data_IF_039676688353
#
_entry.id   IF_039676688353
#
_cell.length_a   1.000
_cell.length_b   1.000
_cell.length_c   1.000
_cell.angle_alpha   90.00
_cell.angle_beta   90.00
_cell.angle_gamma   90.00
#
_symmetry.space_group_name_H-M   'P 1'
#
loop_
_entity.id
_entity.type
_entity.pdbx_description
1 polymer ?
#
# COMPACT_ATOMS: atom_id res chain seq x y z
N UNK A 1 -20.29 25.68 -21.02
CA UNK A 1 -20.26 24.18 -20.95
C UNK A 1 -20.31 24.55 -19.26
N UNK A 2 -21.17 24.08 -18.93
CA UNK A 2 -20.71 23.73 -17.10
C UNK A 2 -20.07 22.44 -16.65
N UNK A 3 -18.78 23.10 -15.68
CA UNK A 3 -18.05 22.51 -14.84
C UNK A 3 -18.73 21.21 -14.75
N UNK A 4 -20.44 20.67 -14.55
CA UNK A 4 -20.37 19.63 -13.87
C UNK A 4 -20.76 18.68 -15.37
N UNK A 5 -21.02 19.39 -16.51
CA UNK A 5 -20.96 18.59 -18.17
C UNK A 5 -19.68 18.18 -18.60
N UNK A 6 -18.26 18.96 -18.32
CA UNK A 6 -16.88 18.67 -18.37
C UNK A 6 -16.74 17.03 -17.23
N UNK A 7 -17.29 17.60 -16.24
CA UNK A 7 -16.49 16.58 -15.43
C UNK A 7 -17.60 15.13 -15.93
N UNK A 8 -18.64 15.15 -15.97
CA UNK A 8 -19.37 13.91 -16.28
C UNK A 8 -18.55 13.26 -17.84
N UNK A 9 -18.24 14.25 -18.86
CA UNK A 9 -17.65 13.82 -19.90
C UNK A 9 -16.17 13.58 -19.61
N UNK A 10 -15.34 13.29 -18.80
CA UNK A 10 -13.96 12.97 -17.90
C UNK A 10 -14.44 11.53 -17.33
N UNK A 11 -15.22 11.46 -16.49
CA UNK A 11 -15.75 10.49 -15.61
C UNK A 11 -16.03 9.67 -16.45
N UNK A 12 -17.06 9.80 -17.50
CA UNK A 12 -17.22 8.80 -18.61
C UNK A 12 -16.76 8.57 -19.64
N UNK A 13 -15.74 8.78 -20.04
CA UNK A 13 -14.63 8.80 -20.35
C UNK A 13 -13.59 7.78 -19.99
N UNK A 14 -13.42 7.91 -18.93
CA UNK A 14 -12.39 7.12 -17.69
C UNK A 14 -12.91 5.71 -17.57
N UNK A 15 -14.56 5.99 -16.90
CA UNK A 15 -15.40 4.60 -16.93
C UNK A 15 -14.78 3.69 -18.16
N UNK A 16 -15.27 4.30 -19.34
CA UNK A 16 -15.00 3.54 -20.61
C UNK A 16 -13.65 3.08 -21.42
N UNK A 17 -12.75 3.71 -20.56
CA UNK A 17 -11.45 3.60 -20.63
C UNK A 17 -11.17 2.23 -19.62
N UNK A 18 -11.64 1.94 -18.60
CA UNK A 18 -11.19 1.29 -17.40
C UNK A 18 -12.28 0.20 -17.80
N UNK A 19 -13.00 -0.05 -18.51
CA UNK A 19 -14.16 -0.97 -18.73
C UNK A 19 -13.24 -2.32 -19.96
N UNK A 20 -12.74 -1.04 -20.66
CA UNK A 20 -11.84 -1.70 -21.81
C UNK A 20 -10.06 -2.47 -21.20
N UNK A 21 -9.86 -1.70 -20.10
CA UNK A 21 -8.46 -2.39 -19.24
C UNK A 21 -8.92 -3.56 -18.50
N UNK A 22 -9.83 -3.44 -17.69
CA UNK A 22 -10.66 -4.23 -17.42
C UNK A 22 -10.88 -5.55 -18.24
N UNK A 23 -11.66 -5.72 -19.33
CA UNK A 23 -11.51 -6.64 -19.67
C UNK A 23 -9.56 -7.13 -20.45
N UNK A 24 -9.12 -6.26 -21.03
CA UNK A 24 -7.60 -6.53 -21.29
C UNK A 24 -6.58 -7.20 -20.26
N UNK A 25 -6.64 -7.10 -18.92
CA UNK A 25 -5.83 -6.40 -18.30
C UNK A 25 -6.24 -7.71 -16.76
N UNK A 26 -7.69 -7.80 -16.96
CA UNK A 26 -8.34 -8.39 -15.29
C UNK A 26 -8.17 -7.71 -14.42
N UNK A 27 -8.52 -8.13 -13.18
CA UNK A 27 -8.05 -7.14 -11.80
C UNK A 27 -6.46 -6.80 -11.45
N UNK A 28 -5.86 -6.73 -12.56
CA UNK A 28 -4.07 -6.41 -12.41
C UNK A 28 -4.35 -5.15 -10.93
N UNK A 29 -2.98 -5.49 -10.24
CA UNK A 29 -2.99 -4.16 -9.39
C UNK A 29 -2.41 -2.86 -9.75
N UNK A 30 -1.78 -3.25 -11.28
CA UNK A 30 -1.15 -1.79 -12.17
C UNK A 30 -1.60 -2.49 -13.61
N UNK A 31 -2.32 -1.69 -14.39
CA UNK A 31 -2.88 -0.75 -14.58
C UNK A 31 -4.33 -0.49 -13.82
N UNK A 32 -5.18 -1.85 -13.67
CA UNK A 32 -6.26 -1.95 -13.50
C UNK A 32 -6.97 -1.05 -11.99
N UNK A 33 -6.62 -2.18 -10.82
CA UNK A 33 -6.89 -1.42 -9.98
C UNK A 33 -6.57 0.29 -8.95
N UNK A 34 -5.56 0.64 -9.73
CA UNK A 34 -4.93 2.23 -9.85
C UNK A 34 -6.30 2.78 -10.62
N UNK A 35 -6.15 2.59 -11.47
CA UNK A 35 -7.96 3.26 -12.52
C UNK A 35 -9.09 3.27 -11.53
N UNK A 36 -9.32 1.97 -10.95
CA UNK A 36 -10.69 2.13 -10.09
C UNK A 36 -10.18 3.26 -9.01
N UNK A 37 -9.08 3.28 -8.43
CA UNK A 37 -9.04 3.80 -7.18
C UNK A 37 -9.07 5.40 -7.38
N UNK A 38 -8.71 5.45 -9.08
CA UNK A 38 -8.84 7.28 -9.45
C UNK A 38 -10.22 7.64 -9.64
N UNK A 39 -10.74 6.71 -9.90
CA UNK A 39 -12.31 7.03 -10.89
C UNK A 39 -13.55 7.07 -9.29
N UNK A 40 -13.13 5.35 -8.29
CA UNK A 40 -13.63 6.26 -7.44
C UNK A 40 -14.29 7.33 -6.57
N UNK A 41 -12.57 7.30 -6.30
CA UNK A 41 -12.15 8.99 -5.72
C UNK A 41 -12.63 10.04 -6.36
N UNK A 42 -12.56 10.19 -7.40
CA UNK A 42 -13.08 11.17 -8.49
C UNK A 42 -14.72 11.48 -8.11
N UNK A 43 -15.12 10.27 -7.79
CA UNK A 43 -16.51 10.07 -8.30
C UNK A 43 -17.51 10.48 -6.82
N UNK A 44 -16.78 10.14 -5.36
CA UNK A 44 -16.71 10.23 -4.03
C UNK A 44 -16.85 11.64 -3.67
N UNK A 45 -15.50 11.91 -4.43
CA UNK A 45 -15.41 13.54 -4.18
C UNK A 45 -16.90 14.96 -5.12
N UNK A 46 -16.95 14.00 -5.88
CA UNK A 46 -18.25 14.91 -6.62
C UNK A 46 -19.44 14.40 -6.30
N UNK A 47 -19.91 13.83 -5.36
CA UNK A 47 -21.00 13.19 -4.71
C UNK A 47 -20.69 14.51 -3.28
N UNK A 48 -19.74 14.37 -2.72
CA UNK A 48 -19.11 15.36 -1.46
C UNK A 48 -19.49 16.45 -2.03
N UNK A 49 -18.64 16.87 -2.66
CA UNK A 49 -19.02 18.70 -3.33
C UNK A 49 -20.17 18.90 -3.63
N UNK A 50 -20.95 18.21 -4.74
CA UNK A 50 -22.19 18.78 -4.68
C UNK A 50 -23.37 18.68 -3.45
N UNK A 51 -22.73 18.34 -2.06
CA UNK A 51 -23.59 17.56 -0.96
C UNK A 51 -24.56 16.57 -1.14
N UNK A 52 -24.58 15.27 -2.12
CA UNK A 52 -25.34 14.08 -1.92
C UNK A 52 -24.96 13.42 -1.26
N UNK A 53 -23.37 13.45 -0.49
CA UNK A 53 -22.94 12.26 0.26
C UNK A 53 -22.64 13.15 1.47
N UNK A 54 -22.44 13.23 2.18
CA UNK A 54 -21.54 13.92 3.67
C UNK A 54 -20.55 13.17 3.79
N UNK A 55 -19.23 13.71 4.17
CA UNK A 55 -18.17 13.33 4.62
C UNK A 55 -17.78 13.74 5.77
N UNK A 56 -18.22 13.13 6.96
CA UNK A 56 -18.04 14.00 8.53
C UNK A 56 -16.90 14.14 8.97
N UNK A 57 -16.00 13.68 8.22
CA UNK A 57 -14.56 13.54 8.85
C UNK A 57 -13.62 14.73 8.01
N UNK A 58 -14.60 15.19 6.95
CA UNK A 58 -13.97 16.30 6.39
C UNK A 58 -14.20 17.70 7.14
N UNK A 59 -14.81 17.85 8.36
CA UNK A 59 -15.18 18.47 9.28
C UNK A 59 -14.32 18.93 9.89
N UNK A 60 -13.25 18.07 10.23
CA UNK A 60 -12.07 17.96 11.03
C UNK A 60 -10.76 18.91 10.08
N UNK A 61 -11.06 18.85 9.18
CA UNK A 61 -9.40 19.66 8.37
C UNK A 61 -10.17 20.94 7.61
N UNK A 62 -11.41 20.93 7.00
CA UNK A 62 -12.13 21.77 6.40
C UNK A 62 -11.72 23.07 5.97
N UNK A 63 -10.96 23.56 5.17
CA UNK A 63 -10.85 24.74 4.96
C UNK A 63 -11.37 25.50 3.71
N UNK A 64 -12.33 25.09 2.69
CA UNK A 64 -13.18 25.18 1.58
C UNK A 64 -12.47 24.41 0.32
N UNK A 65 -11.44 23.68 0.54
CA UNK A 65 -10.39 23.24 -0.54
C UNK A 65 -11.39 22.61 -1.81
N UNK A 66 -12.17 21.21 -1.09
CA UNK A 66 -12.85 20.57 -1.60
C UNK A 66 -14.16 21.58 -2.55
N UNK A 67 -14.55 22.65 -2.47
CA UNK A 67 -15.67 23.46 -2.87
C UNK A 67 -14.88 24.77 -3.96
N UNK A 68 -13.54 24.88 -3.24
CA UNK A 68 -12.99 26.17 -4.28
C UNK A 68 -12.02 25.24 -5.51
N UNK A 69 -11.36 24.54 -4.74
CA UNK A 69 -10.15 24.21 -5.69
C UNK A 69 -10.94 22.27 -6.30
N UNK A 70 -12.05 22.31 -6.94
CA UNK A 70 -12.65 20.83 -7.55
C UNK A 70 -12.19 21.02 -8.93
N UNK A 71 -11.96 21.75 -9.67
CA UNK A 71 -12.03 21.07 -11.29
C UNK A 71 -10.07 20.96 -11.06
N UNK A 72 -9.49 21.26 -10.12
CA UNK A 72 -7.94 21.22 -10.05
C UNK A 72 -7.60 20.10 -9.25
N UNK A 73 -8.28 19.73 -8.45
CA UNK A 73 -8.26 18.31 -7.76
C UNK A 73 -8.76 17.23 -8.73
N UNK A 74 -10.40 17.24 -9.77
CA UNK A 74 -10.25 16.29 -10.50
C UNK A 74 -9.50 16.48 -11.41
N UNK A 75 -8.65 17.57 -12.79
CA UNK A 75 -7.85 17.49 -13.13
C UNK A 75 -6.87 16.54 -13.07
N UNK A 76 -6.06 17.26 -12.19
CA UNK A 76 -4.83 16.38 -11.50
C UNK A 76 -5.06 14.76 -11.33
N UNK A 77 -6.49 14.33 -10.60
CA UNK A 77 -7.01 12.74 -10.57
C UNK A 77 -7.15 11.89 -11.69
N UNK A 78 -7.49 12.60 -12.96
CA UNK A 78 -7.59 12.57 -14.35
C UNK A 78 -6.11 12.60 -15.03
N UNK A 79 -4.68 13.42 -14.54
CA UNK A 79 -3.69 13.70 -15.24
C UNK A 79 -3.09 11.91 -14.26
N UNK A 80 -3.18 11.62 -13.09
CA UNK A 80 -2.91 10.55 -12.56
C UNK A 80 -3.57 8.91 -13.42
N UNK A 81 -4.85 9.38 -13.84
CA UNK A 81 -5.54 8.36 -14.49
C UNK A 81 -4.50 8.21 -16.09
N UNK A 82 -4.20 9.25 -16.58
CA UNK A 82 -3.50 9.29 -17.83
C UNK A 82 -2.33 8.97 -17.68
N UNK A 83 -1.51 8.96 -16.54
CA UNK A 83 0.04 8.70 -16.49
C UNK A 83 -0.20 7.18 -16.46
N UNK A 84 -1.25 6.55 -15.69
CA UNK A 84 -1.02 5.13 -15.57
C UNK A 84 -1.75 4.28 -16.86
N UNK A 85 -2.54 5.05 -17.39
CA UNK A 85 -2.98 4.65 -18.62
C UNK A 85 -1.86 4.33 -20.16
N UNK A 86 -0.91 5.68 -20.22
CA UNK A 86 -0.67 6.14 -21.14
C UNK A 86 0.92 5.09 -21.65
N UNK A 87 1.52 4.52 -20.66
CA UNK A 87 2.22 3.40 -20.96
C UNK A 87 1.96 2.36 -20.84
N UNK A 88 0.32 2.13 -21.63
CA UNK A 88 -0.64 0.71 -21.46
C UNK A 88 -1.07 0.96 -23.05
N UNK A 89 -0.79 2.22 -23.32
CA UNK A 89 -1.83 2.45 -24.69
C UNK A 89 -1.92 1.45 -25.76
N UNK A 90 -0.43 1.36 -26.21
CA UNK A 90 -0.82 -0.39 -26.94
C UNK A 90 -1.38 -1.33 -26.72
N UNK A 91 -1.56 -2.22 -25.35
CA UNK A 91 -2.01 -2.97 -25.15
C UNK A 91 -3.70 -2.93 -25.19
N UNK A 92 -4.16 -1.88 -24.91
CA UNK A 92 -5.43 -1.05 -24.93
C UNK A 92 -6.14 -0.86 -26.40
N UNK A 93 -4.93 -0.67 -26.89
CA UNK A 93 -5.47 -0.43 -28.88
C UNK A 93 -5.56 -2.18 -29.47
N UNK A 94 -4.34 -3.31 -29.21
CA UNK A 94 -4.07 -4.24 -30.36
C UNK A 94 -5.01 -5.24 -29.07
N UNK A 95 -5.14 -6.14 -30.03
CA UNK A 95 -5.75 -7.97 -29.47
C UNK A 95 -4.84 -8.12 -28.53
N UNK A 96 -3.72 -8.03 -28.60
CA UNK A 96 -2.54 -9.00 -27.95
C UNK A 96 -2.60 -8.73 -25.79
N UNK A 97 -3.46 -10.07 -25.15
CA UNK A 97 -2.93 -9.49 -24.02
C UNK A 97 -1.65 -9.35 -23.22
N UNK A 98 -1.44 -9.09 -22.36
CA UNK A 98 0.07 -9.00 -21.83
C UNK A 98 -0.12 -10.00 -20.70
N UNK A 99 0.44 -11.62 -21.37
CA UNK A 99 0.50 -12.58 -20.50
C UNK A 99 1.47 -12.51 -19.32
N UNK A 100 1.21 -12.45 -18.47
CA UNK A 100 2.62 -12.23 -17.37
C UNK A 100 3.47 -13.53 -17.65
N UNK A 101 4.74 -13.82 -18.59
CA UNK A 101 5.97 -14.75 -18.26
C UNK A 101 6.38 -14.96 -17.20
N UNK A 102 6.50 -16.22 -16.58
CA UNK A 102 7.20 -16.57 -15.39
C UNK A 102 6.32 -17.41 -14.81
N UNK A 103 7.30 -18.46 -14.45
CA UNK A 103 7.15 -19.39 -13.15
C UNK A 103 7.64 -18.67 -12.18
N UNK A 104 6.91 -18.67 -10.75
CA UNK A 104 7.38 -18.35 -9.71
C UNK A 104 7.79 -19.92 -9.01
N UNK A 105 7.88 -20.87 -9.47
CA UNK A 105 6.90 -21.93 -9.30
C UNK A 105 8.18 -23.12 -8.49
N UNK A 106 9.51 -22.13 -8.44
CA UNK A 106 11.25 -23.15 -8.36
C UNK A 106 11.99 -22.23 -6.95
N UNK A 107 11.06 -22.22 -6.25
CA UNK A 107 11.64 -22.47 -4.80
C UNK A 107 12.01 -23.78 -4.50
N UNK A 108 13.60 -24.02 -4.64
CA UNK A 108 13.66 -25.08 -4.04
C UNK A 108 13.88 -25.51 -2.71
N UNK A 109 13.39 -26.64 -2.64
CA UNK A 109 12.73 -27.13 -0.80
C UNK A 109 13.68 -27.15 0.06
N UNK A 110 15.07 -27.36 -0.11
CA UNK A 110 15.78 -26.96 1.03
C UNK A 110 16.23 -25.55 1.63
N UNK A 111 15.81 -24.69 0.52
CA UNK A 111 16.26 -23.33 0.72
C UNK A 111 15.29 -22.87 1.85
N UNK A 112 13.75 -23.15 1.57
CA UNK A 112 12.89 -23.15 2.76
C UNK A 112 13.06 -23.61 4.05
N UNK A 113 13.36 -24.76 3.96
CA UNK A 113 13.89 -24.96 5.56
C UNK A 113 14.36 -24.06 6.21
N UNK A 114 15.89 -23.64 5.34
CA UNK A 114 16.66 -22.97 6.07
C UNK A 114 16.09 -21.40 6.51
N UNK A 115 15.47 -20.78 5.16
CA UNK A 115 14.46 -19.96 5.88
C UNK A 115 13.18 -19.69 6.73
N UNK A 116 13.00 -20.73 7.22
CA UNK A 116 11.61 -21.30 8.14
C UNK A 116 12.64 -21.37 9.31
N UNK A 117 13.75 -21.58 9.62
CA UNK A 117 14.48 -21.81 10.86
C UNK A 117 14.93 -20.46 11.15
N UNK A 118 15.55 -19.37 10.23
CA UNK A 118 16.30 -18.20 10.51
C UNK A 118 15.34 -17.53 11.01
N UNK A 119 13.90 -17.63 10.06
CA UNK A 119 12.62 -16.80 10.19
C UNK A 119 12.41 -17.20 12.05
N UNK A 120 12.14 -18.09 12.18
CA UNK A 120 11.36 -18.52 13.39
C UNK A 120 12.24 -17.69 14.92
N UNK A 121 13.61 -18.47 14.24
CA UNK A 121 14.52 -17.43 15.61
C UNK A 121 14.44 -16.35 15.27
N UNK A 122 14.55 -15.48 14.35
CA UNK A 122 14.45 -14.14 14.14
C UNK A 122 13.08 -13.93 14.68
N UNK A 123 12.31 -14.12 14.34
CA UNK A 123 10.22 -13.60 15.16
C UNK A 123 10.43 -14.30 16.08
N UNK A 124 11.27 -15.56 16.89
CA UNK A 124 10.53 -15.57 18.27
C UNK A 124 11.65 -14.77 19.38
N UNK A 125 12.85 -14.40 19.04
CA UNK A 125 13.56 -13.12 19.50
C UNK A 125 13.14 -11.67 19.52
N UNK A 126 12.50 -11.61 18.20
CA UNK A 126 12.03 -10.03 18.24
C UNK A 126 10.86 -9.95 18.63
N UNK A 127 9.93 -10.77 18.34
CA UNK A 127 8.18 -10.77 19.03
C UNK A 127 8.45 -10.72 20.79
N UNK A 128 9.64 -11.80 20.89
CA UNK A 128 9.66 -12.14 23.05
C UNK A 128 10.20 -11.04 23.04
N UNK A 129 10.94 -10.21 22.67
CA UNK A 129 11.47 -8.46 22.90
C UNK A 129 10.40 -7.32 22.79
N UNK A 130 9.70 -7.58 21.89
CA UNK A 130 8.87 -6.90 21.69
C UNK A 130 7.73 -6.43 22.10
N UNK A 131 7.21 -7.88 23.39
CA UNK A 131 6.47 -8.03 23.75
C UNK A 131 6.82 -7.98 25.45
N UNK A 132 8.27 -7.96 25.72
CA UNK A 132 8.91 -7.73 26.80
C UNK A 132 9.03 -5.78 27.00
N UNK A 133 9.10 -5.55 25.61
CA UNK A 133 9.02 -3.82 26.08
C UNK A 133 7.67 -3.11 26.16
N UNK A 134 6.97 -3.75 25.87
CA UNK A 134 5.43 -3.36 25.71
C UNK A 134 4.62 -2.58 26.69
N UNK A 135 4.20 -1.64 26.64
CA UNK A 135 3.73 -0.95 28.07
C UNK A 135 1.65 -1.91 27.94
N UNK A 136 2.03 -2.89 28.37
CA UNK A 136 0.42 -3.50 28.44
C UNK A 136 -0.53 -2.95 28.56
N UNK A 137 -0.48 -2.35 29.42
CA UNK A 137 -1.87 -1.36 29.84
C UNK A 137 -2.41 -0.23 28.68
N UNK A 138 -1.18 0.42 27.82
CA UNK A 138 -1.78 1.37 27.10
C UNK A 138 -2.22 0.15 25.69
N UNK A 139 -1.50 -0.88 25.93
CA UNK A 139 -1.76 -1.98 24.52
C UNK A 139 -3.25 -2.45 24.82
N UNK A 140 -3.13 -2.76 25.99
CA UNK A 140 -4.52 -4.00 26.43
C UNK A 140 -5.93 -2.40 26.04
N UNK A 141 -5.34 -1.05 26.41
CA UNK A 141 -6.45 -0.05 26.85
C UNK A 141 -6.11 1.10 26.51
N UNK A 142 -6.44 2.19 25.87
CA UNK A 142 -6.01 3.56 26.01
C UNK A 142 -7.16 4.65 25.40
N UNK A 143 -7.09 5.76 25.97
CA UNK A 143 -8.03 6.98 25.33
C UNK A 143 -7.14 7.61 24.68
N UNK A 144 -6.48 7.51 23.88
CA UNK A 144 -5.76 8.51 23.18
C UNK A 144 -5.17 7.30 21.91
N UNK A 145 -5.84 8.40 20.32
CA UNK A 145 -5.13 7.71 19.46
C UNK A 145 -3.74 8.01 18.95
N UNK A 146 -3.28 6.65 18.75
CA UNK A 146 -1.69 6.38 18.38
C UNK A 146 -1.25 6.05 19.38
N UNK A 147 -1.57 5.99 20.68
CA UNK A 147 -0.69 6.12 21.73
C UNK A 147 -0.07 4.56 21.92
N UNK A 148 -0.36 3.34 21.05
CA UNK A 148 0.13 2.62 21.08
C UNK A 148 1.14 2.06 20.19
N UNK A 149 1.45 3.84 19.07
CA UNK A 149 2.34 3.69 18.40
C UNK A 149 3.24 4.50 18.32
N UNK A 150 3.20 5.56 19.59
CA UNK A 150 4.02 6.28 20.28
C UNK A 150 5.19 5.57 21.48
N UNK A 151 6.67 6.07 20.37
CA UNK A 151 7.40 5.19 21.70
C UNK A 151 6.97 5.34 22.77
N UNK A 152 6.98 6.36 23.67
CA UNK A 152 6.76 7.16 24.91
C UNK A 152 5.90 6.65 25.83
N UNK A 153 4.55 6.35 24.96
CA UNK A 153 3.73 5.80 25.54
C UNK A 153 3.12 3.72 25.50
N UNK A 154 3.96 3.86 24.11
CA UNK A 154 3.39 2.26 23.83
C UNK A 154 4.87 1.23 24.76
N UNK A 155 5.87 1.73 24.85
CA UNK A 155 7.11 1.04 25.37
C UNK A 155 7.40 1.33 26.78
N UNK A 156 8.18 0.39 27.59
CA UNK A 156 8.57 0.93 28.92
C UNK A 156 9.90 1.56 28.49
N UNK A 157 10.48 1.49 27.72
CA UNK A 157 11.69 2.25 27.57
C UNK A 157 11.54 3.03 26.16
N UNK A 158 11.35 4.34 25.41
CA UNK A 158 11.11 5.40 24.50
C UNK A 158 12.63 4.83 23.44
N UNK A 159 13.59 4.33 24.26
CA UNK A 159 15.01 4.41 23.37
C UNK A 159 14.64 3.12 22.27
N UNK A 160 13.45 2.28 22.51
CA UNK A 160 13.42 0.73 21.61
C UNK A 160 12.73 1.30 20.51
N UNK A 161 12.18 2.87 20.35
CA UNK A 161 10.83 3.17 19.56
C UNK A 161 11.15 2.63 18.39
N UNK A 162 12.04 2.13 17.85
CA UNK A 162 12.61 1.15 16.28
C UNK A 162 12.15 -0.23 16.36
N UNK A 163 11.44 -0.51 17.79
CA UNK A 163 10.87 -1.68 17.84
C UNK A 163 9.71 -1.67 16.86
N UNK A 164 8.75 -0.61 17.07
CA UNK A 164 7.44 -0.64 16.81
C UNK A 164 7.28 -0.31 15.12
N UNK A 165 8.58 0.64 14.88
CA UNK A 165 8.43 0.92 13.30
C UNK A 165 8.94 -0.12 12.24
N UNK A 166 9.35 -1.21 13.15
CA UNK A 166 9.70 -2.55 12.05
C UNK A 166 8.22 -3.65 12.48
N UNK A 167 7.62 -3.89 13.31
CA UNK A 167 6.20 -4.40 13.60
C UNK A 167 5.55 -4.92 11.96
N UNK A 168 5.16 -3.81 10.82
CA UNK A 168 4.31 -3.53 9.70
C UNK A 168 5.34 -4.41 8.96
N UNK A 169 6.59 -4.71 9.12
CA UNK A 169 7.63 -5.17 8.20
C UNK A 169 8.27 -6.93 8.64
N UNK A 170 7.92 -7.01 9.77
CA UNK A 170 8.28 -8.15 10.85
C UNK A 170 6.82 -9.22 10.28
N UNK A 171 5.74 -8.65 10.58
CA UNK A 171 4.26 -8.83 10.20
C UNK A 171 4.40 -9.08 8.83
N UNK A 172 4.60 -8.81 7.79
CA UNK A 172 4.56 -9.08 6.79
C UNK A 172 5.42 -9.98 6.58
N UNK A 173 6.49 -9.65 6.82
CA UNK A 173 7.31 -11.16 6.28
C UNK A 173 6.93 -12.63 6.95
N UNK A 174 6.62 -12.38 8.29
CA UNK A 174 5.75 -13.67 9.30
C UNK A 174 4.89 -14.00 8.04
N UNK A 175 4.25 -13.37 7.12
CA UNK A 175 2.42 -13.99 6.38
C UNK A 175 3.37 -14.21 5.18
N UNK A 176 4.26 -13.80 4.58
CA UNK A 176 4.68 -14.59 3.26
C UNK A 176 5.26 -15.81 3.65
N UNK A 177 6.23 -15.64 4.86
CA UNK A 177 6.74 -17.24 5.53
C UNK A 177 5.55 -18.05 5.54
N UNK A 178 4.32 -17.68 6.41
CA UNK A 178 3.45 -18.61 6.44
C UNK A 178 2.69 -18.66 5.59
N UNK A 179 2.51 -17.57 3.72
CA UNK A 179 2.04 -18.07 2.48
C UNK A 179 2.70 -19.25 2.13
N UNK A 180 4.03 -18.99 1.84
CA UNK A 180 5.13 -20.08 1.57
C UNK A 180 5.02 -21.76 1.75
N UNK A 181 4.72 -21.70 2.99
CA UNK A 181 4.71 -22.90 4.06
C UNK A 181 3.33 -23.56 3.40
N UNK A 182 2.33 -22.66 3.28
CA UNK A 182 0.95 -23.10 2.64
C UNK A 182 1.25 -23.38 1.14
N UNK A 183 1.95 -22.92 0.81
CA UNK A 183 2.20 -23.20 -0.85
C UNK A 183 3.09 -24.99 -0.76
N UNK A 184 3.59 -24.78 0.11
CA UNK A 184 4.26 -26.13 0.42
C UNK A 184 3.71 -27.29 1.16
N UNK A 185 2.47 -27.09 1.67
CA UNK A 185 1.77 -28.07 2.40
C UNK A 185 2.04 -28.11 3.54
N UNK A 186 3.02 -27.43 4.25
CA UNK A 186 3.50 -27.47 5.55
C UNK A 186 2.86 -27.19 6.56
N UNK A 187 1.61 -27.35 7.06
CA UNK A 187 0.36 -26.95 7.66
C UNK A 187 0.84 -26.32 8.60
N UNK A 188 1.85 -27.23 9.63
CA UNK A 188 2.22 -26.75 10.61
C UNK A 188 2.88 -25.72 10.94
N UNK A 189 3.77 -25.52 9.99
CA UNK A 189 4.68 -24.45 10.06
C UNK A 189 4.21 -23.13 9.52
N UNK A 190 3.03 -23.63 8.53
CA UNK A 190 2.39 -22.05 8.69
C UNK A 190 2.00 -21.79 9.73
N UNK A 191 1.08 -22.46 10.48
CA UNK A 191 0.04 -22.15 11.46
C UNK A 191 1.04 -20.98 12.47
N UNK A 192 2.04 -21.65 12.11
CA UNK A 192 3.40 -21.15 13.56
C UNK A 192 3.54 -19.95 12.97
N UNK A 193 4.50 -19.30 11.64
CA UNK A 193 4.30 -18.02 10.95
C UNK A 193 2.72 -17.17 11.29
N UNK A 194 1.82 -17.95 10.80
CA UNK A 194 0.19 -17.10 10.97
C UNK A 194 -0.01 -16.69 12.29
N UNK A 195 0.38 -17.39 13.48
CA UNK A 195 0.15 -16.95 14.41
C UNK A 195 0.64 -15.60 14.38
N UNK A 196 2.60 -15.43 14.27
CA UNK A 196 2.99 -14.15 14.85
C UNK A 196 2.14 -13.15 13.38
N UNK A 197 2.18 -13.45 12.34
CA UNK A 197 1.44 -12.44 11.56
C UNK A 197 -0.22 -12.01 12.06
N UNK A 198 -0.24 -12.73 12.84
CA UNK A 198 -1.93 -12.42 13.39
C UNK A 198 -1.87 -11.36 14.83
N UNK A 199 -0.86 -11.83 15.25
CA UNK A 199 -0.13 -11.08 16.31
C UNK A 199 -0.11 -9.84 15.74
N UNK A 200 0.85 -9.46 14.96
CA UNK A 200 1.60 -7.75 14.72
C UNK A 200 0.00 -7.53 13.79
N UNK A 201 -0.64 -7.97 12.94
CA UNK A 201 -1.90 -7.40 12.74
C UNK A 201 -2.99 -7.11 13.77
N UNK A 202 -3.25 -8.21 14.97
CA UNK A 202 -3.58 -7.75 15.78
C UNK A 202 -3.73 -6.22 16.61
N UNK A 203 -2.75 -6.02 17.37
CA UNK A 203 -1.87 -4.99 17.71
C UNK A 203 -2.00 -3.62 16.22
N UNK A 204 -1.65 -4.04 15.43
CA UNK A 204 -2.30 -3.01 14.18
C UNK A 204 -4.10 -2.42 14.75
N UNK A 205 -4.31 -3.43 14.47
CA UNK A 205 -5.88 -3.39 14.83
C UNK A 205 -6.31 -2.86 15.88
N UNK A 206 -5.64 -2.98 17.15
CA UNK A 206 -5.68 -2.44 18.53
C UNK A 206 -5.62 -0.93 18.31
N UNK A 207 -4.58 -0.56 17.74
CA UNK A 207 -4.08 0.58 17.43
C UNK A 207 -5.35 1.40 16.28
N UNK A 208 -6.06 0.92 15.78
CA UNK A 208 -6.69 1.39 14.81
C UNK A 208 -6.20 1.73 13.43
N UNK A 209 -5.35 0.78 13.18
CA UNK A 209 -3.90 1.25 11.89
C UNK A 209 -4.61 0.82 10.72
N UNK A 210 -4.48 1.56 9.78
CA UNK A 210 -4.41 0.77 8.32
C UNK A 210 -3.87 -0.05 8.00
N UNK A 211 -2.36 -0.06 8.62
CA UNK A 211 -1.19 -1.36 8.38
C UNK A 211 -1.98 -2.48 9.03
N UNK A 212 -2.44 -2.86 9.88
CA UNK A 212 -3.01 -4.10 10.13
C UNK A 212 -3.47 -5.10 8.76
N UNK A 213 -3.90 -4.35 7.87
CA UNK A 213 -4.19 -4.99 6.55
C UNK A 213 -3.12 -5.46 5.46
N UNK A 214 -1.73 -5.13 5.87
CA UNK A 214 -0.32 -5.58 5.49
C UNK A 214 -0.30 -7.19 5.83
N UNK A 215 -0.25 -7.63 6.87
CA UNK A 215 -0.37 -8.83 6.72
C UNK A 215 -1.37 -10.00 6.09
N UNK A 216 -2.33 -9.60 6.31
CA UNK A 216 -3.26 -10.45 5.33
C UNK A 216 -3.00 -10.31 3.86
N UNK A 217 -2.67 -9.23 3.58
CA UNK A 217 -2.66 -8.70 2.15
C UNK A 217 -1.39 -9.37 1.51
N UNK A 218 -0.35 -9.41 2.46
CA UNK A 218 1.14 -10.22 2.20
C UNK A 218 0.61 -11.48 2.46
N UNK A 219 0.43 -12.36 3.13
CA UNK A 219 -0.32 -13.52 3.02
C UNK A 219 -0.87 -13.65 1.25
N UNK A 220 -2.00 -12.90 1.29
CA UNK A 220 -3.12 -13.47 0.15
C UNK A 220 -2.10 -13.08 -1.35
N UNK A 221 -1.60 -12.47 -1.50
CA UNK A 221 -0.34 -12.10 -2.44
C UNK A 221 0.71 -13.40 -2.96
N UNK A 222 1.34 -13.78 -1.50
CA UNK A 222 2.23 -14.24 -1.47
C UNK A 222 1.44 -16.47 -2.00
N UNK A 223 0.40 -16.62 -1.76
CA UNK A 223 -0.57 -17.52 -1.44
C UNK A 223 -0.61 -17.50 -3.06
N UNK A 224 -1.15 -16.50 -3.90
CA UNK A 224 -1.77 -16.26 -5.16
C UNK A 224 -0.36 -16.34 -6.11
N UNK A 225 0.50 -16.07 -5.40
CA UNK A 225 2.45 -16.11 -6.36
C UNK A 225 2.84 -17.30 -6.37
N UNK A 226 2.64 -17.90 -5.60
CA UNK A 226 3.25 -19.78 -5.07
C UNK A 226 2.22 -20.82 -5.16
N UNK A 227 0.98 -20.09 -4.68
CA UNK A 227 -0.19 -21.43 -4.44
C UNK A 227 -0.37 -21.98 -5.72
N UNK A 228 -1.60 -23.07 -5.76
CA UNK A 228 -1.99 -23.73 -6.75
C UNK A 228 -3.40 -22.76 -6.74
N UNK A 229 -4.83 -22.97 -7.63
CA UNK A 229 -5.64 -23.10 -7.69
C UNK A 229 -6.64 -23.74 -6.18
N UNK A 230 -6.02 -24.03 -5.45
CA UNK A 230 -6.66 -25.32 -4.53
C UNK A 230 -6.62 -24.24 -2.89
N UNK A 231 -6.12 -22.90 -2.84
CA UNK A 231 -6.00 -22.41 -1.52
C UNK A 231 -7.20 -21.24 -1.80
N UNK A 232 -8.10 -21.33 -2.52
CA UNK A 232 -9.29 -20.17 -2.67
C UNK A 232 -9.73 -20.38 -0.99
N UNK A 233 -10.08 -21.05 -0.41
CA UNK A 233 -10.23 -20.63 1.05
C UNK A 233 -9.58 -19.65 1.61
N UNK A 234 -7.93 -20.39 1.77
CA UNK A 234 -7.04 -19.19 2.14
C UNK A 234 -7.12 -17.29 1.67
N UNK A 235 -7.15 -17.22 0.70
CA UNK A 235 -7.03 -16.12 0.28
C UNK A 235 -8.70 -15.68 0.41
N UNK A 236 -9.77 -16.25 0.61
CA UNK A 236 -10.99 -15.50 1.00
C UNK A 236 -10.84 -15.15 2.45
N UNK A 237 -10.28 -15.94 3.25
CA UNK A 237 -10.22 -15.78 4.57
C UNK A 237 -8.94 -14.31 4.86
N UNK A 238 -8.12 -14.85 4.37
CA UNK A 238 -7.58 -13.41 4.53
C UNK A 238 -8.02 -12.27 3.57
N UNK A 239 -8.37 -12.02 2.62
CA UNK A 239 -9.27 -10.82 2.04
C UNK A 239 -10.47 -10.12 2.76
N UNK A 240 -11.02 -11.46 3.65
CA UNK A 240 -12.08 -10.97 4.72
C UNK A 240 -11.92 -10.05 5.43
N UNK A 241 -10.82 -11.13 6.03
CA UNK A 241 -9.81 -9.89 7.64
C UNK A 241 -9.42 -9.12 7.02
N UNK A 242 -8.68 -8.62 5.61
CA UNK A 242 -7.98 -7.40 5.57
C UNK A 242 -9.31 -6.33 5.30
N UNK A 243 -10.67 -6.69 4.91
CA UNK A 243 -11.63 -6.12 4.92
C UNK A 243 -11.80 -5.59 6.15
N UNK A 244 -12.12 -6.59 6.94
CA UNK A 244 -12.46 -6.01 8.14
C UNK A 244 -11.72 -5.23 9.26
N UNK A 245 -10.06 -5.68 8.84
CA UNK A 245 -9.27 -4.60 9.54
C UNK A 245 -9.53 -3.13 8.92
N UNK A 246 -9.30 -3.52 7.60
CA UNK A 246 -9.48 -1.98 7.13
C UNK A 246 -11.02 -1.47 7.44
N UNK A 247 -12.38 -1.83 7.73
CA UNK A 247 -13.58 -1.74 8.52
C UNK A 247 -12.84 -0.92 10.14
N UNK A 248 -12.15 -1.87 11.13
CA UNK A 248 -11.99 -1.59 12.10
C UNK A 248 -10.93 -0.98 12.19
N UNK A 249 -9.98 -0.41 11.40
CA UNK A 249 -9.29 0.97 11.31
C UNK A 249 -9.61 1.99 11.31
N UNK A 250 -11.40 1.99 10.00
CA UNK A 250 -11.54 3.38 9.80
C UNK A 250 -12.94 3.40 11.15
N UNK A 251 -13.43 2.85 11.65
CA UNK A 251 -14.63 2.85 12.61
C UNK A 251 -13.58 3.25 13.82
N UNK A 252 -12.93 2.47 14.08
CA UNK A 252 -12.24 2.78 15.93
C UNK A 252 -11.66 4.10 16.08
N UNK A 253 -11.27 4.87 15.14
CA UNK A 253 -10.90 6.14 15.09
C UNK A 253 -11.47 6.75 15.69
N UNK A 254 -12.76 6.50 15.26
CA UNK A 254 -13.79 7.57 16.12
C UNK A 254 -14.59 7.21 17.62
N UNK A 255 -13.84 6.35 18.10
CA UNK A 255 -14.60 5.56 19.12
C UNK A 255 -14.07 6.25 20.87
N UNK A 256 -12.64 6.95 20.42
CA UNK A 256 -11.95 7.91 22.11
C UNK A 256 -11.41 6.24 22.83
N UNK A 257 -12.29 5.31 22.21
CA UNK A 257 -11.50 3.94 23.08
C UNK A 257 -10.66 3.40 21.97
N UNK A 258 -9.04 2.60 22.73
CA UNK A 258 -8.33 2.10 21.46
C UNK A 258 -7.53 0.51 22.48
N UNK A 259 -7.05 -0.62 21.95
CA UNK A 259 -6.35 -1.52 22.73
C UNK A 259 -7.06 -2.67 22.48
N UNK A 260 -6.45 -3.63 22.93
CA UNK A 260 -6.51 -4.74 22.49
C UNK A 260 -7.74 -5.56 22.65
N UNK A 261 -8.57 -4.75 23.70
CA UNK A 261 -9.99 -4.68 24.91
C UNK A 261 -10.96 -4.29 23.95
N UNK A 262 -10.57 -3.42 22.89
CA UNK A 262 -11.70 -2.36 21.73
C UNK A 262 -11.67 -3.12 20.21
N UNK A 263 -11.22 -3.94 19.94
CA UNK A 263 -11.43 -4.88 18.69
C UNK A 263 -12.73 -4.99 18.73
N UNK A 264 -13.76 -5.88 19.81
CA UNK A 264 -15.00 -6.07 19.14
C UNK A 264 -15.66 -4.94 19.45
N UNK A 265 -15.47 -3.96 19.70
CA UNK A 265 -16.27 -2.95 20.32
C UNK A 265 -16.94 -2.09 18.77
N UNK A 266 -15.85 -2.02 17.77
CA UNK A 266 -16.73 -2.19 16.68
C UNK A 266 -17.64 -2.59 15.64
N UNK A 267 -18.06 -3.50 15.76
CA UNK A 267 -19.86 -4.18 15.71
C UNK A 267 -20.75 -3.19 16.62
N UNK A 268 -20.29 -3.35 17.73
CA UNK A 268 -21.32 -2.29 18.68
C UNK A 268 -21.61 -0.80 17.75
N UNK A 269 -20.53 -0.51 17.57
CA UNK A 269 -20.16 0.78 17.11
C UNK A 269 -21.26 0.99 15.10
N UNK A 270 -21.08 0.00 14.78
CA UNK A 270 -21.70 -0.16 13.55
C UNK A 270 -22.79 -1.11 13.70
N UNK A 271 -23.52 -1.61 14.84
CA UNK A 271 -25.07 -1.61 14.43
C UNK A 271 -25.58 -0.18 14.93
N UNK A 272 -25.08 0.71 15.06
CA UNK A 272 -25.95 2.48 15.72
C UNK A 272 -26.27 2.76 14.01
N UNK A 273 -25.84 2.59 13.25
CA UNK A 273 -25.96 2.79 11.66
C UNK A 273 -26.22 2.06 10.64
N UNK A 274 -27.35 3.09 9.78
CA UNK A 274 -28.05 2.33 8.67
C UNK A 274 -26.87 1.87 7.88
N UNK A 275 -27.21 0.36 6.91
CA UNK A 275 -25.83 -0.17 6.35
C UNK A 275 -25.71 0.91 4.68
N UNK A 276 -26.33 1.64 4.22
CA UNK A 276 -25.79 2.87 3.71
C UNK A 276 -24.99 3.62 4.25
N UNK A 277 -25.14 4.32 5.44
CA UNK A 277 -24.16 5.20 5.76
C UNK A 277 -22.89 4.32 6.25
N UNK A 278 -23.01 3.18 7.05
CA UNK A 278 -21.53 2.55 7.02
C UNK A 278 -21.13 2.17 5.62
N UNK A 279 -21.64 1.98 4.36
CA UNK A 279 -20.97 1.73 3.16
C UNK A 279 -20.29 2.86 2.67
N UNK A 280 -21.26 4.27 3.15
CA UNK A 280 -20.43 5.83 2.94
C UNK A 280 -19.37 6.22 3.11
N UNK A 281 -19.75 5.69 4.82
CA UNK A 281 -18.80 6.29 5.24
C UNK A 281 -17.24 5.49 4.81
N UNK A 282 -17.27 3.84 4.82
CA UNK A 282 -16.16 3.14 4.35
C UNK A 282 -15.64 3.74 3.23
N UNK A 283 -16.65 3.96 1.71
CA UNK A 283 -15.97 4.53 0.76
C UNK A 283 -15.39 6.03 0.98
N UNK A 284 -15.69 6.91 1.88
CA UNK A 284 -15.27 7.94 1.84
C UNK A 284 -14.08 8.11 2.58
N UNK A 285 -13.80 7.06 3.20
CA UNK A 285 -12.88 7.13 4.33
C UNK A 285 -11.74 6.39 2.90
N UNK A 286 -11.71 5.07 2.54
CA UNK A 286 -11.20 5.12 1.09
C UNK A 286 -10.62 5.75 0.44
N UNK A 287 -11.15 6.93 0.09
CA UNK A 287 -10.88 7.84 -1.03
C UNK A 287 -10.80 9.04 -0.08
N UNK A 288 -10.46 9.02 1.07
CA UNK A 288 -10.09 10.53 1.96
C UNK A 288 -9.02 11.30 1.15
N UNK A 289 -7.82 10.69 0.56
CA UNK A 289 -6.70 11.38 -0.30
C UNK A 289 -7.51 12.66 -0.91
N UNK A 290 -8.33 11.97 -1.63
CA UNK A 290 -8.24 13.38 -2.52
C UNK A 290 -9.25 14.38 -1.95
N UNK A 291 -10.34 14.32 -0.87
CA UNK A 291 -10.06 15.58 0.35
C UNK A 291 -8.84 15.92 0.84
N UNK A 292 -8.03 15.12 1.20
CA UNK A 292 -6.54 15.68 1.68
C UNK A 292 -5.62 16.53 0.91
N UNK A 293 -5.83 16.25 -0.65
CA UNK A 293 -5.42 17.04 -1.72
C UNK A 293 -6.04 18.20 -1.92
N UNK A 294 -7.43 18.06 -2.12
CA UNK A 294 -8.52 19.62 -2.37
C UNK A 294 -8.08 20.31 -1.46
N UNK A 295 -8.32 19.71 0.12
CA UNK A 295 -7.80 20.93 1.26
C UNK A 295 -6.51 21.15 1.48
N UNK A 296 -5.42 20.85 0.67
CA UNK A 296 -3.80 21.08 0.47
C UNK A 296 -4.00 22.22 -0.15
N UNK A 297 -4.62 22.50 -1.09
CA UNK A 297 -4.21 23.81 -2.34
C UNK A 297 -4.73 24.96 -1.68
N UNK A 298 -5.61 25.05 -0.74
CA UNK A 298 -5.56 26.47 -0.25
C UNK A 298 -4.79 26.86 0.63
N UNK A 299 -3.91 25.75 1.13
CA UNK A 299 -2.62 25.69 2.62
C UNK A 299 -1.89 26.24 2.09
N UNK A 300 -1.63 27.62 1.86
CA UNK A 300 -0.20 28.29 1.28
C UNK A 300 0.74 27.64 2.22
N UNK A 301 1.98 27.09 1.32
CA UNK A 301 3.34 26.72 2.11
C UNK A 301 4.78 27.24 1.44
N UNK A 302 5.09 27.50 2.17
CA UNK A 302 6.67 28.21 2.20
C UNK A 302 7.36 26.90 2.71
N UNK A 303 8.38 25.95 1.95
CA UNK A 303 8.90 25.05 2.38
C UNK A 303 11.05 25.19 1.71
N UNK A 304 11.63 25.20 3.12
CA UNK A 304 12.77 25.15 2.74
C UNK A 304 13.44 24.40 1.76
N UNK A 305 14.52 24.47 1.11
CA UNK A 305 15.22 23.65 -0.36
C UNK A 305 15.58 22.53 0.15
N UNK A 306 15.56 22.34 1.49
CA UNK A 306 16.55 21.35 2.35
C UNK A 306 15.24 20.16 2.50
N UNK A 307 13.87 20.40 3.00
CA UNK A 307 12.85 19.82 3.20
C UNK A 307 12.65 18.98 1.58
N UNK A 308 12.17 19.97 0.54
CA UNK A 308 12.04 19.92 -0.78
C UNK A 308 12.66 18.31 -1.42
N UNK A 309 14.17 18.62 -1.25
CA UNK A 309 14.74 17.45 -1.30
C UNK A 309 14.90 16.26 -0.81
N UNK A 310 15.04 16.36 0.64
CA UNK A 310 14.55 15.17 1.16
C UNK A 310 13.72 14.38 1.39
N UNK A 311 12.66 15.35 0.84
CA UNK A 311 11.33 14.61 0.08
C UNK A 311 11.18 13.44 -0.50
N UNK A 312 12.60 13.87 -1.43
CA UNK A 312 12.23 12.72 -3.04
C UNK A 312 13.71 11.84 -2.67
N UNK A 313 14.44 11.64 -1.78
CA UNK A 313 15.42 11.14 -1.33
C UNK A 313 14.58 9.79 -1.05
N UNK A 314 15.33 8.36 -1.62
CA UNK A 314 14.92 6.64 -1.16
C UNK A 314 15.49 6.32 0.48
N UNK A 315 16.37 7.27 0.86
CA UNK A 315 17.21 6.93 2.05
C UNK A 315 15.86 6.98 3.16
N UNK A 316 16.28 6.08 4.40
CA UNK A 316 15.76 5.89 5.27
C UNK A 316 15.94 7.35 5.97
N UNK A 317 14.61 7.23 6.66
CA UNK A 317 14.38 8.98 7.37
C UNK A 317 15.34 9.22 8.73
N UNK A 318 15.58 8.54 9.20
CA UNK A 318 16.52 8.45 10.35
C UNK A 318 18.05 8.91 10.11
N UNK A 319 18.34 8.02 8.54
CA UNK A 319 19.85 8.33 8.46
C UNK A 319 19.92 9.77 7.49
N UNK A 320 19.43 10.48 7.38
CA UNK A 320 19.26 11.62 6.46
C UNK A 320 18.81 12.91 7.37
N UNK A 321 18.48 12.47 8.55
CA UNK A 321 17.69 13.45 9.38
C UNK A 321 16.23 13.98 8.96
N UNK A 322 15.84 13.53 7.73
CA UNK A 322 14.47 13.93 7.52
C UNK A 322 13.23 13.85 8.21
N UNK A 323 13.51 13.29 9.47
CA UNK A 323 12.55 12.72 10.51
C UNK A 323 12.42 14.12 11.40
N UNK A 324 13.45 14.70 12.11
CA UNK A 324 13.24 16.05 12.16
C UNK A 324 13.56 17.54 11.17
N UNK A 325 13.69 17.08 9.97
CA UNK A 325 13.25 17.93 9.24
C UNK A 325 11.68 18.46 8.69
N UNK A 326 11.08 17.06 9.01
CA UNK A 326 9.24 17.07 8.31
C UNK A 326 9.13 17.37 9.98
N UNK A 327 9.36 17.14 10.94
CA UNK A 327 8.80 17.49 12.30
C UNK A 327 8.42 19.81 11.93
N UNK A 328 9.13 19.63 12.28
CA UNK A 328 9.03 21.53 11.64
C UNK A 328 8.57 21.69 10.56
N UNK A 329 8.91 21.37 9.28
CA UNK A 329 8.52 21.48 7.84
C UNK A 329 7.30 21.36 7.55
N UNK A 330 6.84 20.09 8.00
CA UNK A 330 5.34 19.46 8.01
C UNK A 330 4.67 20.42 7.78
N UNK A 331 3.23 20.72 6.57
CA UNK A 331 2.11 21.32 6.70
C UNK A 331 1.14 19.67 7.37
N UNK A 332 0.45 20.46 8.10
CA UNK A 332 -0.62 19.55 8.47
C UNK A 332 -2.11 20.05 8.59
N UNK A 333 -2.98 19.26 8.18
CA UNK A 333 -4.37 19.85 8.26
C UNK A 333 -4.80 20.20 9.47
N UNK A 334 -4.50 18.49 9.99
CA UNK A 334 -5.37 18.51 11.49
C UNK A 334 -4.01 17.87 12.23
N UNK A 335 -3.96 17.62 13.23
CA UNK A 335 -3.28 16.71 14.39
C UNK A 335 -2.70 15.48 13.71
N UNK A 336 -3.37 14.71 12.49
CA UNK A 336 -3.23 13.44 12.42
C UNK A 336 -2.95 13.04 10.75
N UNK A 337 -3.62 14.72 9.85
CA UNK A 337 -4.07 14.22 8.52
C UNK A 337 -2.97 15.57 7.82
N UNK A 338 -1.56 14.76 7.49
CA UNK A 338 -1.03 15.16 6.72
C UNK A 338 -1.04 16.09 5.43
N UNK A 339 -0.73 17.53 5.17
CA UNK A 339 -0.66 17.45 3.36
C UNK A 339 -0.18 16.03 2.35
N UNK A 340 -1.44 16.43 1.56
CA UNK A 340 -1.00 15.18 0.52
C UNK A 340 0.68 15.74 -0.11
N UNK A 341 1.53 14.63 -0.53
CA UNK A 341 2.05 14.40 -1.59
C UNK A 341 2.48 15.52 -2.76
N UNK A 342 0.92 14.92 -3.13
CA UNK A 342 0.50 16.07 -4.62
C UNK A 342 0.43 17.47 -4.13
N UNK A 343 -0.08 17.58 -3.15
CA UNK A 343 -0.32 19.34 -2.81
C UNK A 343 0.95 19.81 -2.40
N UNK A 344 1.66 18.95 -1.35
CA UNK A 344 3.58 19.09 -1.60
C UNK A 344 4.18 19.73 -2.55
N UNK A 345 4.35 18.96 -3.78
CA UNK A 345 4.88 19.07 -4.57
C UNK A 345 4.92 20.16 -5.45
N UNK A 346 3.03 20.11 -5.58
CA UNK A 346 2.35 21.36 -6.30
C UNK A 346 3.43 22.94 -5.68
N UNK A 347 3.23 22.93 -4.46
CA UNK A 347 4.01 24.00 -3.49
C UNK A 347 5.85 24.12 -3.29
N UNK A 348 6.05 22.67 -3.44
CA UNK A 348 7.48 22.90 -3.82
C UNK A 348 7.92 23.75 -4.87
N UNK A 349 7.61 23.35 -6.11
CA UNK A 349 7.27 24.15 -7.73
C UNK A 349 7.02 23.41 -8.73
N UNK A 350 6.90 23.66 -9.90
CA UNK A 350 6.77 23.52 -11.10
C UNK A 350 8.02 21.99 -11.19
N UNK A 351 9.31 22.35 -10.92
CA UNK A 351 10.39 21.60 -11.01
C UNK A 351 9.72 20.27 -10.78
N UNK A 352 9.53 20.12 -8.95
CA UNK A 352 8.86 19.29 -8.11
C UNK A 352 7.91 18.71 -8.34
N UNK A 353 7.04 19.44 -8.74
CA UNK A 353 5.78 18.49 -9.81
C UNK A 353 6.07 18.04 -10.96
N UNK A 354 6.65 18.12 -11.73
CA UNK A 354 7.43 17.56 -12.68
C UNK A 354 8.59 16.64 -12.72
N UNK A 355 8.93 16.41 -11.53
CA UNK A 355 10.24 15.40 -10.95
C UNK A 355 9.28 13.89 -10.34
N UNK A 356 7.62 14.94 -9.91
CA UNK A 356 6.73 13.90 -9.42
C UNK A 356 6.41 12.60 -11.00
N UNK A 357 5.97 13.68 -11.81
CA UNK A 357 5.38 13.36 -12.71
C UNK A 357 6.22 12.29 -13.63
N UNK A 358 7.28 12.68 -13.97
CA UNK A 358 8.49 12.10 -14.51
C UNK A 358 8.62 10.76 -13.65
N UNK A 359 8.47 10.38 -12.56
CA UNK A 359 9.24 9.47 -11.55
C UNK A 359 8.33 8.69 -11.56
N UNK A 360 6.86 9.07 -11.78
CA UNK A 360 5.83 8.10 -11.80
C UNK A 360 5.84 7.19 -13.31
N UNK A 361 5.83 8.09 -14.22
CA UNK A 361 5.76 7.48 -15.67
C UNK A 361 7.28 6.60 -15.75
N UNK A 362 8.52 6.87 -15.44
CA UNK A 362 9.35 5.93 -15.43
C UNK A 362 8.91 4.78 -14.84
N UNK A 363 8.38 4.70 -13.55
CA UNK A 363 8.00 3.67 -12.45
C UNK A 363 7.18 2.59 -13.42
N UNK A 364 6.38 2.94 -14.01
CA UNK A 364 5.02 2.64 -14.52
C UNK A 364 5.27 1.69 -15.83
N UNK A 365 6.36 2.59 -16.42
CA UNK A 365 7.31 1.83 -17.74
C UNK A 365 8.00 0.89 -17.33
N UNK A 366 8.83 1.31 -16.48
CA UNK A 366 10.10 0.19 -16.23
C UNK A 366 9.02 -0.82 -15.34
N UNK A 367 7.94 -0.98 -14.70
CA UNK A 367 7.02 -2.23 -14.08
C UNK A 367 6.51 -3.01 -15.03
N UNK A 368 5.77 -1.92 -16.55
CA UNK A 368 5.25 -2.73 -17.44
C UNK A 368 6.02 -3.96 -18.13
N UNK A 369 7.79 -2.99 -18.29
CA UNK A 369 8.67 -3.61 -19.26
C UNK A 369 8.75 -5.35 -18.03
N UNK A 370 9.03 -4.42 -16.89
CA UNK A 370 9.78 -6.43 -15.54
C UNK A 370 8.86 -6.97 -15.21
N UNK A 371 7.24 -6.58 -15.29
CA UNK A 371 6.22 -7.48 -15.51
C UNK A 371 6.04 -8.46 -16.30
N UNK A 372 5.92 -8.04 -17.75
CA UNK A 372 6.32 -9.53 -19.12
C UNK A 372 7.44 -10.54 -18.40
N UNK A 373 8.39 -10.12 -17.59
CA UNK A 373 9.24 -10.85 -17.17
C UNK A 373 9.02 -11.92 -15.99
N UNK A 374 8.29 -11.32 -14.94
CA UNK A 374 8.13 -12.43 -13.65
C UNK A 374 6.93 -11.63 -13.01
N UNK A 375 6.17 -12.52 -12.75
CA UNK A 375 4.79 -12.84 -11.70
C UNK A 375 4.91 -11.65 -10.29
N UNK A 376 6.44 -11.88 -9.98
CA UNK A 376 6.63 -11.38 -8.94
C UNK A 376 6.40 -9.77 -8.98
N UNK A 377 7.19 -9.16 -10.06
CA UNK A 377 7.06 -7.71 -10.44
C UNK A 377 5.75 -7.72 -10.59
N UNK A 378 4.89 -8.37 -11.59
CA UNK A 378 3.65 -8.03 -12.07
C UNK A 378 2.81 -8.06 -10.84
N UNK A 379 3.24 -8.60 -9.35
CA UNK A 379 1.85 -8.72 -8.73
C UNK A 379 2.42 -7.43 -7.84
N UNK A 380 3.54 -8.03 -6.89
CA UNK A 380 4.07 -7.28 -5.90
C UNK A 380 4.77 -5.93 -5.96
N UNK A 381 5.24 -5.49 -7.57
CA UNK A 381 5.93 -4.42 -8.15
C UNK A 381 4.15 -3.61 -8.78
N UNK A 382 3.75 -3.84 -9.03
CA UNK A 382 1.99 -3.07 -9.60
C UNK A 382 1.12 -2.99 -7.94
N UNK A 383 1.46 -3.77 -7.24
CA UNK A 383 0.63 -3.19 -5.82
C UNK A 383 1.65 -2.12 -5.32
N UNK A 384 2.58 -2.21 -5.27
CA UNK A 384 3.51 -1.10 -4.46
C UNK A 384 3.56 0.04 -5.37
N UNK A 385 3.57 0.05 -6.54
CA UNK A 385 2.53 1.41 -7.28
C UNK A 385 1.04 1.67 -6.43
N UNK A 386 0.63 0.98 -6.70
CA UNK A 386 -0.94 1.12 -6.40
C UNK A 386 -0.64 1.77 -5.40
N UNK A 387 -0.18 1.05 -3.99
CA UNK A 387 0.07 1.75 -2.73
C UNK A 387 0.47 3.40 -2.95
N UNK A 388 1.54 3.39 -3.33
CA UNK A 388 2.29 4.67 -3.94
C UNK A 388 1.19 6.30 -4.35
N UNK A 389 0.71 5.46 -5.08
CA UNK A 389 -0.35 6.10 -5.86
C UNK A 389 -1.46 6.29 -4.39
N UNK A 390 -2.05 5.96 -3.94
CA UNK A 390 -3.09 5.98 -2.85
C UNK A 390 -2.38 7.10 -1.41
N UNK A 391 -1.36 6.33 -1.42
CA UNK A 391 -0.17 7.01 -0.27
C UNK A 391 0.42 8.35 -0.69
N UNK A 392 0.22 8.62 -1.79
CA UNK A 392 0.99 10.13 -2.02
C UNK A 392 -0.54 10.73 -2.03
N UNK A 393 -1.49 10.67 -1.59
CA UNK A 393 -2.91 11.78 -2.20
C UNK A 393 -3.36 11.86 -0.22
N UNK A 394 -2.73 10.80 0.68
CA UNK A 394 -3.09 10.93 1.58
C UNK A 394 -1.86 11.45 3.14
N UNK A 395 -0.49 11.21 2.73
CA UNK A 395 0.57 11.31 3.13
C UNK A 395 1.56 12.32 2.34
N UNK A 396 2.64 13.01 3.51
CA UNK A 396 3.85 13.60 2.54
C UNK A 396 4.59 12.91 1.59
N UNK A 397 4.89 13.19 0.73
CA UNK A 397 5.43 13.05 -0.62
C UNK A 397 6.44 12.07 -0.73
N UNK A 398 7.22 12.03 0.32
CA UNK A 398 8.37 10.89 0.79
C UNK A 398 7.78 9.90 1.46
N UNK A 399 6.67 9.90 2.05
CA UNK A 399 5.76 8.25 2.53
C UNK A 399 5.19 7.48 1.21
N UNK A 400 4.47 8.41 0.18
CA UNK A 400 4.24 8.12 -1.05
C UNK A 400 4.83 7.60 -1.44
N UNK A 401 6.73 8.00 -1.95
CA UNK A 401 7.28 7.21 -2.77
C UNK A 401 8.43 6.90 -2.23
N UNK A 402 8.21 6.10 -1.07
CA UNK A 402 8.79 4.97 -0.42
C UNK A 402 8.18 3.72 -0.73
N UNK A 403 7.28 3.21 -1.11
CA UNK A 403 6.33 1.90 -1.98
C UNK A 403 7.06 1.99 -3.44
N UNK A 404 7.25 3.59 -4.04
CA UNK A 404 7.48 3.71 -5.53
C UNK A 404 8.82 3.19 -5.91
N UNK A 405 10.08 3.61 -4.83
CA UNK A 405 11.68 3.37 -4.81
C UNK A 405 11.26 1.60 -4.38
N UNK A 406 10.95 0.99 -3.71
CA UNK A 406 10.64 -0.76 -3.28
C UNK A 406 10.26 -1.13 -4.90
N UNK A 407 9.22 -0.69 -5.35
CA UNK A 407 8.48 -1.08 -6.23
C UNK A 407 9.60 -0.83 -7.90
N UNK A 408 10.37 -0.05 -7.94
CA UNK A 408 11.40 0.21 -8.86
C UNK A 408 12.61 -0.89 -8.70
N UNK A 409 13.01 -1.14 -7.45
CA UNK A 409 14.59 -1.54 -7.18
C UNK A 409 13.78 -3.39 -7.17
N UNK A 410 12.80 -3.81 -6.92
CA UNK A 410 11.96 -4.95 -7.57
C UNK A 410 12.21 -5.26 -8.97
N UNK A 411 11.34 -4.34 -9.81
CA UNK A 411 11.36 -4.15 -11.17
C UNK A 411 13.20 -4.26 -11.74
N UNK A 412 13.41 -3.15 -11.26
CA UNK A 412 15.24 -3.57 -12.02
C UNK A 412 15.84 -4.86 -11.56
N UNK A 413 15.62 -5.24 -10.39
CA UNK A 413 16.24 -6.41 -10.38
C UNK A 413 15.52 -7.52 -10.90
N UNK A 414 14.61 -7.04 -11.08
CA UNK A 414 13.85 -8.71 -12.28
C UNK A 414 14.79 -8.06 -14.00
N UNK A 415 14.82 -7.18 -14.22
CA UNK A 415 15.22 -6.96 -15.32
C UNK A 415 16.95 -7.20 -15.21
N UNK A 416 17.44 -6.91 -14.27
CA UNK A 416 19.18 -7.54 -14.21
C UNK A 416 19.12 -8.59 -14.74
N UNK A 417 18.20 -9.32 -13.96
CA UNK A 417 18.20 -11.14 -13.55
C UNK A 417 17.50 -11.61 -14.74
N UNK A 418 16.71 -11.66 -15.62
CA UNK A 418 16.52 -11.28 -16.91
C UNK A 418 17.36 -11.31 -18.22
N UNK A 419 17.91 -10.16 -18.03
CA UNK A 419 19.23 -9.88 -19.20
C UNK A 419 20.31 -10.74 -18.48
N UNK A 420 20.59 -10.50 -17.24
CA UNK A 420 21.73 -11.66 -17.01
C UNK A 420 21.88 -13.24 -17.54
N UNK A 421 21.91 -13.35 -18.53
CA UNK A 421 22.10 -14.76 -19.31
C UNK A 421 23.59 -15.21 -17.84
N UNK A 422 23.55 -16.25 -18.00
CA UNK A 422 24.08 -16.29 -16.22
C UNK A 422 26.04 -16.40 -16.63
N UNK A 423 26.69 -15.60 -16.00
CA UNK A 423 27.58 -14.94 -16.06
C UNK A 423 28.66 -16.00 -15.53
N UNK A 424 28.29 -16.74 -14.72
CA UNK A 424 28.69 -18.09 -14.53
C UNK A 424 28.04 -19.30 -15.19
N UNK A 425 29.12 -19.38 -15.69
CA UNK A 425 29.53 -20.64 -17.38
C UNK A 425 28.26 -21.98 -16.91
N UNK A 426 27.54 -22.25 -18.36
CA UNK A 426 27.55 -23.67 -18.18
C UNK A 426 29.01 -24.28 -18.12
N UNK A 427 28.91 -25.07 -16.33
CA UNK A 427 29.62 -26.19 -16.31
C UNK A 427 28.51 -27.12 -16.59
N UNK A 428 27.61 -27.57 -17.32
CA UNK A 428 26.99 -28.45 -17.82
C UNK A 428 28.67 -29.63 -18.09
N UNK A 429 28.93 -30.17 -16.93
CA UNK A 429 29.55 -31.49 -17.22
C UNK A 429 29.15 -32.00 -18.17
N UNK A 430 29.37 -32.07 -19.36
CA UNK A 430 29.10 -33.25 -20.42
C UNK A 430 29.74 -34.45 -20.25
N UNK A 431 28.85 -35.00 -19.10
CA UNK A 431 29.49 -36.90 -18.93
C UNK A 431 28.76 -37.02 -20.19
N UNK A 432 29.15 -37.09 -21.26
CA UNK A 432 28.61 -37.94 -22.45
C UNK A 432 29.21 -39.66 -21.91
N UNK A 433 28.16 -40.24 -21.43
CA UNK A 433 28.28 -41.63 -21.28
C UNK A 433 28.31 -42.39 -22.89
N UNK A 434 29.43 -42.32 -23.27
CA UNK A 434 29.36 -43.06 -24.53
C UNK A 434 28.41 -44.89 -23.95
N UNK A 435 27.37 -44.83 -23.94
CA UNK A 435 26.69 -46.32 -24.03
C UNK A 435 27.02 -47.17 -25.45
N UNK A 436 28.64 -47.30 -25.32
CA UNK A 436 28.53 -48.84 -26.26
C UNK A 436 27.79 -49.77 -26.28
N UNK A 437 26.76 -49.49 -27.84
CA UNK A 437 26.00 -51.37 -27.78
C UNK A 437 26.80 -52.21 -28.24
N UNK A 438 27.33 -53.19 -27.56
CA UNK A 438 27.86 -54.70 -28.00
C UNK A 438 26.81 -55.39 -28.08
#
# INVERSE_FOLDING_TARGET
>A
MSEVAVFFAVILTEIALLLRAVGRFGYSPVPTMALIYVVVSQSIFCLVHFDVVEYPFLLTFFAGGTRTFFSETVLLYFCIFTVVLVPYADVLLTRNPIVPRGSAREVRVGRIAAINMISLLGLTVFTGSAIGLMNWDVAWANSVYLSMTTPAAALVDDRFGFVLSLFPIIGMWAAVVCGLNIAKKQLLVATVFGLFAAAYSIHGLASHQRTAILEPVALAITVMLVGTKRHRLVLTAAFSYAAFALISALVGRGMGRHGIATILDVFDYSDRRSASEFITLMITNLCEGIFVVAEGFPRVGDFPLQYKILSFLPTPSFLDGYDKVREVYQIRLTRYVPMSGYSEAYFFGPEFSFSLLLLLILTIVLHRVASTKSKVSATVGGFLILLSIVTLSAYPLRNGLKALWVANAINLTVLLLANGRPFFGSFQTSTRTGGAKG
#
